data_IF_533642648518
#
_entry.id   IF_533642648518
#
_cell.length_a   1.000
_cell.length_b   1.000
_cell.length_c   1.000
_cell.angle_alpha   90.00
_cell.angle_beta   90.00
_cell.angle_gamma   90.00
#
_symmetry.space_group_name_H-M   'P 1'
#
loop_
_entity.id
_entity.type
_entity.pdbx_description
1 polymer ?
#
# COMPACT_ATOMS: atom_id res chain seq x y z
N UNK A 1 67.56 16.45 5.88
CA UNK A 1 66.52 15.22 6.91
C UNK A 1 64.99 16.03 7.05
N UNK A 2 64.57 16.22 6.19
CA UNK A 2 63.29 17.48 6.37
C UNK A 2 62.55 17.54 4.92
N UNK A 3 61.19 17.06 5.25
CA UNK A 3 60.61 16.49 4.12
C UNK A 3 59.59 15.37 4.37
N UNK A 4 58.63 15.15 5.21
CA UNK A 4 57.60 14.08 5.08
C UNK A 4 56.57 14.61 6.06
N UNK A 5 56.08 15.49 6.23
CA UNK A 5 54.76 16.41 7.23
C UNK A 5 53.79 17.09 6.06
N UNK A 6 54.20 17.52 5.11
CA UNK A 6 53.00 18.16 3.92
C UNK A 6 52.19 17.70 3.15
N UNK A 7 52.63 16.31 2.96
CA UNK A 7 51.94 15.60 1.85
C UNK A 7 50.54 14.70 2.06
N UNK A 8 50.44 14.61 3.11
CA UNK A 8 49.20 14.00 4.15
C UNK A 8 48.05 14.96 4.12
N UNK A 9 48.13 16.34 4.43
CA UNK A 9 47.15 17.01 4.36
C UNK A 9 45.95 17.61 3.43
N UNK A 10 46.41 17.24 2.28
CA UNK A 10 45.92 18.18 0.96
C UNK A 10 45.52 16.70 0.13
N UNK A 11 45.65 15.35 0.48
CA UNK A 11 44.58 13.93 -0.14
C UNK A 11 43.76 13.99 0.70
N UNK A 12 43.79 14.39 1.83
CA UNK A 12 42.71 14.11 3.08
C UNK A 12 41.15 15.07 2.33
N UNK A 13 42.11 16.49 2.54
CA UNK A 13 40.77 17.43 1.77
C UNK A 13 40.39 17.34 1.08
N UNK A 14 40.93 16.82 -0.35
CA UNK A 14 41.09 16.55 -1.42
C UNK A 14 39.75 15.38 -1.79
N UNK A 15 40.15 14.76 -0.99
CA UNK A 15 39.20 13.27 -0.83
C UNK A 15 37.37 13.64 0.04
N UNK A 16 37.78 14.43 1.00
CA UNK A 16 36.69 15.21 1.29
C UNK A 16 36.02 16.07 0.63
N UNK A 17 36.37 16.83 0.03
CA UNK A 17 35.95 18.10 -0.99
C UNK A 17 35.22 17.05 -2.33
N UNK A 18 35.90 15.90 -3.11
CA UNK A 18 35.40 14.95 -3.40
C UNK A 18 34.42 14.16 -3.28
N UNK A 19 34.24 13.88 -1.95
CA UNK A 19 32.86 13.36 -1.42
C UNK A 19 31.54 14.20 -1.40
N UNK A 20 32.24 15.47 -0.57
CA UNK A 20 31.09 16.41 -0.61
C UNK A 20 30.32 16.63 -2.21
N UNK A 21 31.12 17.02 -3.09
CA UNK A 21 30.92 17.20 -4.25
C UNK A 21 29.55 15.88 -4.88
N UNK A 22 29.78 15.14 -4.50
CA UNK A 22 29.21 13.85 -4.97
C UNK A 22 27.65 13.51 -4.05
N UNK A 23 28.31 14.19 -2.82
CA UNK A 23 26.73 14.32 -2.18
C UNK A 23 25.99 15.74 -2.61
N UNK A 24 26.46 16.38 -2.57
CA UNK A 24 25.80 17.61 -2.89
C UNK A 24 24.89 17.33 -4.78
N UNK A 25 25.72 16.74 -5.14
CA UNK A 25 25.15 16.67 -6.88
C UNK A 25 23.93 15.54 -6.67
N UNK A 26 23.71 14.58 -5.57
CA UNK A 26 23.26 13.32 -4.77
C UNK A 26 22.10 14.20 -4.96
N UNK A 27 21.88 15.28 -3.55
CA UNK A 27 21.06 15.71 -3.05
C UNK A 27 20.78 16.50 -3.90
N UNK A 28 21.28 17.36 -5.09
CA UNK A 28 21.02 18.29 -6.00
C UNK A 28 19.59 17.06 -6.93
N UNK A 29 20.21 16.34 -7.06
CA UNK A 29 19.81 15.53 -8.03
C UNK A 29 17.86 14.48 -7.06
N UNK A 30 18.20 14.47 -5.86
CA UNK A 30 17.30 14.26 -5.59
C UNK A 30 15.96 15.37 -5.42
N UNK A 31 16.76 16.68 -5.05
CA UNK A 31 15.87 17.74 -5.10
C UNK A 31 15.46 18.10 -6.17
N UNK A 32 15.70 18.03 -7.68
CA UNK A 32 15.29 17.82 -8.57
C UNK A 32 14.53 17.02 -8.96
N UNK A 33 14.53 15.50 -9.05
CA UNK A 33 13.57 14.71 -9.30
C UNK A 33 11.91 14.91 -8.45
N UNK A 34 12.41 15.52 -6.84
CA UNK A 34 11.06 15.97 -5.89
C UNK A 34 10.31 17.10 -6.90
N UNK A 35 10.73 18.07 -7.69
CA UNK A 35 10.73 19.13 -8.53
C UNK A 35 10.20 19.42 -9.52
N UNK A 36 10.20 17.84 -10.44
CA UNK A 36 10.07 17.89 -11.73
C UNK A 36 8.70 17.40 -11.46
N UNK A 37 7.93 18.41 -11.67
CA UNK A 37 6.46 18.29 -11.78
C UNK A 37 6.15 17.91 -13.34
N UNK A 38 5.56 16.93 -13.14
CA UNK A 38 5.11 15.91 -14.46
C UNK A 38 4.54 16.86 -15.42
N UNK A 39 4.08 17.77 -16.02
CA UNK A 39 4.04 19.02 -16.91
C UNK A 39 4.57 18.17 -17.83
N UNK A 40 4.73 17.39 -18.33
CA UNK A 40 4.55 16.52 -19.95
C UNK A 40 3.00 16.54 -20.61
N UNK A 41 2.23 16.92 -21.36
CA UNK A 41 1.66 17.19 -21.95
C UNK A 41 0.46 15.62 -21.93
N UNK A 42 -0.30 15.69 -20.70
CA UNK A 42 -0.91 14.22 -20.20
C UNK A 42 -1.60 14.17 -21.49
N UNK A 43 -1.64 12.90 -22.32
CA UNK A 43 -2.45 12.95 -23.35
C UNK A 43 -3.78 12.11 -22.42
N UNK A 44 -3.64 11.46 -21.32
CA UNK A 44 -4.74 11.63 -20.28
C UNK A 44 -5.59 12.88 -19.87
N UNK A 45 -5.06 13.88 -19.52
CA UNK A 45 -6.05 15.09 -19.29
C UNK A 45 -7.33 15.32 -19.85
N UNK A 46 -8.22 15.40 -19.03
CA UNK A 46 -9.92 14.92 -18.90
C UNK A 46 -10.10 13.42 -19.28
N UNK A 47 -9.60 12.39 -18.99
CA UNK A 47 -10.14 11.08 -18.84
C UNK A 47 -11.28 11.15 -17.63
N UNK A 48 -11.25 10.05 -18.07
CA UNK A 48 -12.82 9.43 -17.11
C UNK A 48 -11.86 7.75 -16.49
N UNK A 49 -11.78 7.36 -15.28
CA UNK A 49 -11.51 6.09 -15.12
C UNK A 49 -12.42 5.58 -13.77
N UNK A 50 -13.17 4.49 -14.02
CA UNK A 50 -14.13 3.77 -13.09
C UNK A 50 -13.05 3.10 -12.82
N UNK A 51 -13.38 3.03 -10.66
CA UNK A 51 -12.06 1.81 -10.14
C UNK A 51 -13.42 0.77 -9.51
N UNK A 52 -12.85 -0.53 -9.82
CA UNK A 52 -13.35 -1.39 -9.17
C UNK A 52 -12.96 -1.16 -7.82
N UNK A 53 -13.95 -1.70 -6.38
CA UNK A 53 -13.59 -1.22 -4.91
C UNK A 53 -14.30 -2.25 -3.76
N UNK A 54 -13.72 -2.96 -3.15
CA UNK A 54 -14.28 -3.76 -2.69
C UNK A 54 -13.55 -3.43 -1.10
N UNK A 55 -14.75 -4.10 0.40
CA UNK A 55 -14.43 -3.74 1.64
C UNK A 55 -13.22 -4.63 2.10
N UNK A 56 -12.00 -3.92 2.55
CA UNK A 56 -10.62 -4.84 3.07
C UNK A 56 -10.39 -4.40 3.89
N UNK A 57 -10.54 -4.12 4.97
CA UNK A 57 -9.77 -3.45 6.25
C UNK A 57 -8.53 -4.15 6.50
N UNK A 58 -7.54 -3.36 6.54
CA UNK A 58 -7.51 -1.95 7.29
C UNK A 58 -7.38 -0.97 5.91
N UNK A 59 -7.20 -1.05 4.61
CA UNK A 59 -6.74 -0.43 3.92
C UNK A 59 -8.11 0.34 3.41
N UNK A 60 -9.30 -0.25 2.97
CA UNK A 60 -10.13 0.13 2.47
C UNK A 60 -11.37 -0.14 2.90
N UNK A 61 -12.70 0.38 3.65
CA UNK A 61 -14.18 0.57 4.09
C UNK A 61 -14.93 0.62 3.67
N UNK A 62 -16.28 0.22 2.87
CA UNK A 62 -17.25 0.61 1.97
C UNK A 62 -18.19 0.60 3.34
N UNK A 63 -18.75 1.33 3.18
CA UNK A 63 -20.18 1.00 4.58
C UNK A 63 -21.43 1.53 3.17
N UNK A 64 -22.38 0.40 3.25
CA UNK A 64 -23.21 0.34 2.04
C UNK A 64 -24.46 1.46 3.21
N UNK A 65 -25.75 2.27 2.89
CA UNK A 65 -26.93 2.60 3.42
C UNK A 65 -27.53 2.25 2.69
N UNK A 66 -29.27 1.90 3.09
CA UNK A 66 -30.12 1.97 3.23
C UNK A 66 -30.99 1.79 1.40
N UNK A 67 -30.44 2.70 0.55
CA UNK A 67 -30.79 3.18 -1.01
C UNK A 67 -29.53 2.53 -1.82
N UNK A 68 -28.76 2.17 -1.39
CA UNK A 68 -27.80 1.41 -2.05
C UNK A 68 -26.67 2.93 -2.41
N UNK A 69 -26.99 3.60 -1.22
CA UNK A 69 -25.70 4.85 -1.38
C UNK A 69 -24.41 3.93 -0.39
N UNK A 70 -23.47 4.44 -0.33
CA UNK A 70 -22.25 3.92 -0.02
C UNK A 70 -21.01 5.31 0.77
N UNK A 71 -20.16 4.85 1.93
CA UNK A 71 -19.32 5.86 1.68
C UNK A 71 -18.06 5.01 2.02
N UNK A 72 -16.99 5.41 0.85
CA UNK A 72 -15.60 4.52 1.11
C UNK A 72 -14.64 5.63 1.67
N UNK A 73 -14.32 5.16 2.72
CA UNK A 73 -12.83 5.56 3.55
C UNK A 73 -11.73 4.64 3.91
N UNK A 74 -10.45 4.96 3.66
CA UNK A 74 -9.46 4.53 3.52
C UNK A 74 -8.19 5.21 3.01
N UNK A 75 -7.36 4.48 2.72
CA UNK A 75 -5.98 4.48 1.86
C UNK A 75 -6.33 4.90 -0.24
N UNK A 76 -7.10 4.18 -0.38
CA UNK A 76 -7.68 3.81 -1.54
C UNK A 76 -8.03 5.32 -1.67
N UNK A 77 -9.04 6.00 -1.54
CA UNK A 77 -9.90 7.42 -2.16
C UNK A 77 -9.16 8.61 -1.83
N UNK A 78 -7.51 8.27 -1.05
CA UNK A 78 -6.70 9.56 -1.03
C UNK A 78 -5.70 9.17 -1.93
N UNK A 79 -4.94 8.06 -2.25
CA UNK A 79 -4.32 8.29 -3.25
C UNK A 79 -5.17 8.18 -4.60
N UNK A 80 -6.18 7.89 -4.83
CA UNK A 80 -6.72 8.05 -6.29
C UNK A 80 -7.32 9.83 -6.63
N UNK A 81 -7.62 10.44 -5.19
CA UNK A 81 -7.58 11.72 -5.72
C UNK A 81 -6.51 12.49 -5.62
N UNK A 82 -5.42 12.01 -4.87
CA UNK A 82 -4.18 12.74 -5.50
C UNK A 82 -3.44 12.36 -6.93
N UNK A 83 -4.13 11.00 -7.59
CA UNK A 83 -3.62 10.69 -8.58
C UNK A 83 -4.94 11.67 -9.79
N UNK A 84 -6.26 11.67 -9.29
CA UNK A 84 -6.74 12.66 -10.30
C UNK A 84 -6.28 13.81 -10.41
N UNK A 85 -6.05 14.71 -9.19
CA UNK A 85 -5.51 16.04 -9.42
C UNK A 85 -3.95 15.79 -9.85
N UNK A 86 -3.31 15.25 -10.05
CA UNK A 86 -2.08 15.17 -10.70
C UNK A 86 -2.16 14.61 -12.12
N UNK A 87 -3.07 13.61 -12.87
CA UNK A 87 -3.52 13.52 -13.72
C UNK A 87 -4.01 14.41 -14.39
N UNK A 88 -4.81 15.36 -13.93
CA UNK A 88 -5.94 16.41 -14.41
C UNK A 88 -7.29 15.20 -15.26
N UNK A 89 -7.62 14.02 -14.47
CA UNK A 89 -8.44 13.33 -15.18
C UNK A 89 -9.81 13.11 -14.06
N UNK A 90 -11.05 12.49 -14.10
CA UNK A 90 -12.05 12.00 -13.43
C UNK A 90 -11.98 11.15 -12.90
N UNK A 91 -11.88 10.36 -11.47
CA UNK A 91 -12.51 9.03 -11.15
C UNK A 91 -14.06 8.86 -10.92
N UNK A 92 -14.25 7.71 -10.92
CA UNK A 92 -15.56 7.37 -10.04
C UNK A 92 -15.39 5.49 -9.78
N UNK A 93 -16.24 5.11 -8.86
CA UNK A 93 -16.19 3.66 -7.81
C UNK A 93 -17.50 2.90 -8.44
N UNK A 94 -16.70 1.79 -8.81
CA UNK A 94 -17.70 1.08 -8.89
C UNK A 94 -17.71 -0.22 -7.05
N UNK A 95 -18.63 0.19 -6.46
CA UNK A 95 -17.97 -0.44 -5.28
C UNK A 95 -18.89 -1.72 -5.10
N UNK A 96 -18.49 -3.15 -5.12
CA UNK A 96 -18.77 -4.37 -4.89
C UNK A 96 -19.30 -4.76 -3.30
N UNK A 97 -20.66 -4.61 -3.21
CA UNK A 97 -21.02 -5.30 -2.21
C UNK A 97 -20.79 -7.14 -1.93
N UNK A 98 -21.12 -7.43 -0.48
CA UNK A 98 -21.21 -8.59 -0.20
C UNK A 98 -22.18 -9.86 -1.10
N UNK A 99 -23.21 -9.34 -1.05
CA UNK A 99 -24.13 -9.88 -1.97
C UNK A 99 -23.94 -10.30 -3.53
N UNK A 100 -23.44 -9.41 -4.28
CA UNK A 100 -22.57 -9.31 -5.25
C UNK A 100 -21.35 -10.20 -5.39
N UNK A 101 -20.71 -10.38 -4.57
CA UNK A 101 -19.16 -10.73 -4.44
C UNK A 101 -20.08 -12.64 -4.31
N UNK A 102 -20.77 -12.86 -3.37
CA UNK A 102 -21.01 -14.23 -3.45
C UNK A 102 -22.23 -14.75 -4.43
N UNK A 103 -22.28 -14.00 -5.18
CA UNK A 103 -23.17 -14.41 -6.09
C UNK A 103 -22.20 -14.82 -7.63
N UNK A 104 -21.63 -14.11 -7.29
CA UNK A 104 -20.38 -14.61 -8.70
C UNK A 104 -18.99 -14.95 -8.14
N UNK A 105 -19.10 -16.12 -7.06
CA UNK A 105 -17.82 -17.20 -6.32
C UNK A 105 -17.21 -16.55 -5.54
N UNK A 106 -18.09 -15.42 -4.64
CA UNK A 106 -17.23 -15.64 -3.10
C UNK A 106 -15.83 -14.56 -3.06
N UNK A 107 -15.25 -14.81 -4.18
CA UNK A 107 -13.89 -13.78 -4.18
C UNK A 107 -14.14 -12.34 -4.79
N UNK A 108 -14.16 -11.39 -3.52
CA UNK A 108 -13.64 -9.95 -4.14
C UNK A 108 -12.55 -9.82 -5.18
N UNK A 109 -11.64 -9.98 -5.22
CA UNK A 109 -10.43 -10.14 -6.05
C UNK A 109 -10.44 -10.63 -7.00
N UNK A 110 -10.90 -12.09 -7.16
CA UNK A 110 -11.49 -12.74 -8.65
C UNK A 110 -12.83 -11.59 -9.36
N UNK A 111 -13.81 -11.34 -8.57
CA UNK A 111 -14.80 -10.78 -9.51
C UNK A 111 -13.93 -9.31 -9.73
N UNK A 112 -13.29 -8.71 -9.52
CA UNK A 112 -12.64 -7.00 -9.40
C UNK A 112 -11.86 -7.26 -10.89
N UNK A 113 -11.05 -8.46 -10.99
CA UNK A 113 -9.79 -8.28 -12.06
C UNK A 113 -10.93 -8.85 -12.96
N UNK A 114 -11.81 -10.08 -13.18
CA UNK A 114 -12.81 -10.36 -14.11
C UNK A 114 -13.35 -9.10 -14.92
N UNK A 115 -14.11 -8.00 -13.73
CA UNK A 115 -14.94 -6.61 -14.27
C UNK A 115 -13.61 -5.91 -15.30
N UNK A 116 -12.41 -5.72 -14.34
CA UNK A 116 -11.16 -5.26 -15.69
C UNK A 116 -11.20 -5.70 -17.04
N UNK A 117 -10.49 -7.64 -16.95
CA UNK A 117 -10.01 -7.79 -17.61
C UNK A 117 -11.48 -7.94 -18.90
N UNK A 118 -12.88 -8.00 -18.68
CA UNK A 118 -14.10 -7.64 -18.90
C UNK A 118 -14.13 -6.15 -19.86
N UNK A 119 -13.42 -5.29 -19.37
CA UNK A 119 -13.51 -4.11 -19.52
C UNK A 119 -14.63 -2.99 -18.84
N UNK A 120 -15.14 -3.69 -17.69
CA UNK A 120 -16.57 -3.15 -17.15
C UNK A 120 -16.07 -2.16 -16.87
N UNK A 121 -14.69 -2.08 -16.00
CA UNK A 121 -13.83 -1.08 -14.99
C UNK A 121 -12.74 -1.14 -15.83
N UNK A 122 -11.93 0.44 -15.59
CA UNK A 122 -10.78 0.57 -16.17
C UNK A 122 -9.40 -0.40 -15.28
N UNK A 123 -9.62 0.06 -13.68
CA UNK A 123 -9.07 -0.43 -12.60
C UNK A 123 -9.23 -1.35 -11.67
N UNK A 124 -9.27 -2.29 -11.16
CA UNK A 124 -9.31 -2.48 -9.82
C UNK A 124 -8.06 -1.83 -8.60
N UNK A 125 -8.72 -1.66 -7.72
CA UNK A 125 -7.89 -0.77 -6.57
C UNK A 125 -8.40 -1.48 -5.45
N UNK A 126 -7.50 -2.09 -4.80
CA UNK A 126 -7.29 -2.22 -3.35
C UNK A 126 -5.93 -3.25 -3.30
N UNK A 127 -5.91 -3.62 -1.69
CA UNK A 127 -4.42 -4.17 -1.40
C UNK A 127 -4.86 -5.53 -1.63
N UNK A 128 -3.74 -5.44 -2.53
CA UNK A 128 -3.83 -7.45 -3.82
C UNK A 128 -2.65 -7.76 -3.41
N UNK A 129 -2.20 -9.24 -3.58
CA UNK A 129 -0.98 -9.38 -3.72
C UNK A 129 -0.67 -10.06 -5.63
N UNK A 130 -0.03 -9.57 -5.89
CA UNK A 130 0.58 -9.96 -7.53
C UNK A 130 0.78 -11.63 -7.37
N UNK A 131 -0.03 -11.96 -8.40
CA UNK A 131 0.46 -13.44 -8.40
C UNK A 131 0.61 -13.98 -9.92
N UNK A 132 1.73 -14.62 -10.27
CA UNK A 132 1.48 -14.97 -11.71
C UNK A 132 0.16 -15.59 -12.15
N UNK A 133 -0.58 -16.09 -11.24
CA UNK A 133 -1.98 -16.64 -12.23
C UNK A 133 -2.63 -14.98 -12.58
N UNK A 134 -2.69 -14.25 -11.56
CA UNK A 134 -3.71 -12.71 -12.08
C UNK A 134 -2.47 -11.52 -12.78
N UNK A 135 -1.65 -12.49 -13.33
CA UNK A 135 -0.99 -11.37 -14.20
C UNK A 135 -1.18 -11.95 -15.30
N UNK A 136 -1.80 -12.87 -15.85
CA UNK A 136 -2.82 -13.65 -17.11
C UNK A 136 -3.60 -12.60 -17.24
N UNK A 137 -4.35 -12.36 -16.11
CA UNK A 137 -5.69 -11.79 -16.32
C UNK A 137 -5.40 -10.05 -17.04
N UNK A 138 -4.96 -9.48 -16.27
CA UNK A 138 -4.61 -7.88 -16.21
C UNK A 138 -3.19 -7.77 -16.02
N UNK A 139 -2.70 -6.15 -16.43
CA UNK A 139 -1.73 -5.63 -16.00
C UNK A 139 -1.54 -5.24 -14.82
N UNK A 140 -0.49 -5.01 -14.22
CA UNK A 140 -0.24 -4.91 -13.04
C UNK A 140 0.57 -3.65 -13.33
N UNK A 141 0.23 -2.40 -12.06
CA UNK A 141 1.48 -1.29 -12.28
C UNK A 141 2.20 -1.60 -11.14
N UNK A 142 3.25 -0.93 -11.23
CA UNK A 142 4.58 -0.44 -10.38
C UNK A 142 3.84 -0.98 -8.90
N UNK A 143 4.43 -2.01 -7.99
CA UNK A 143 3.71 -2.06 -7.18
C UNK A 143 3.65 -0.56 -6.25
N UNK A 144 3.13 -0.33 -4.97
CA UNK A 144 2.83 1.30 -4.60
C UNK A 144 2.83 0.77 -2.90
N UNK A 145 2.81 -0.57 -2.73
CA UNK A 145 2.99 -0.90 -1.27
C UNK A 145 3.58 -2.51 -1.14
N UNK A 146 4.89 -2.80 -0.16
CA UNK A 146 5.04 -4.12 0.12
C UNK A 146 4.83 -4.02 1.61
N UNK A 147 3.95 -5.46 1.97
CA UNK A 147 3.39 -6.07 3.00
C UNK A 147 4.24 -7.43 3.31
N UNK A 148 5.05 -7.49 4.59
CA UNK A 148 5.62 -9.11 5.25
C UNK A 148 4.77 -9.56 5.13
N UNK A 149 5.05 -10.90 5.45
CA UNK A 149 4.24 -11.73 6.17
C UNK A 149 4.85 -11.86 7.42
N UNK A 150 3.16 -11.91 8.30
CA UNK A 150 4.04 -11.87 9.64
C UNK A 150 2.66 -13.02 10.12
N UNK A 151 3.29 -13.77 11.05
CA UNK A 151 2.16 -14.25 12.18
C UNK A 151 2.38 -13.89 13.18
N UNK A 152 0.71 -13.47 13.89
CA UNK A 152 0.17 -12.73 14.57
C UNK A 152 0.48 -13.84 15.92
N UNK A 153 1.28 -13.54 17.24
CA UNK A 153 1.38 -14.65 18.32
C UNK A 153 1.10 -13.75 19.61
N UNK A 154 0.77 -14.06 20.41
CA UNK A 154 0.41 -14.09 21.57
C UNK A 154 1.53 -13.17 22.05
N UNK A 155 1.37 -12.08 23.33
CA UNK A 155 3.39 -11.58 23.39
C UNK A 155 2.85 -12.62 24.81
N UNK A 156 4.44 -12.62 25.39
CA UNK A 156 4.73 -13.49 26.40
C UNK A 156 4.15 -12.77 27.48
N UNK A 157 3.65 -13.91 28.03
CA UNK A 157 2.96 -13.65 29.42
C UNK A 157 1.30 -13.30 29.03
N UNK A 158 0.93 -12.68 27.47
CA UNK A 158 -0.55 -12.90 27.62
C UNK A 158 -1.12 -14.19 27.56
N UNK A 159 -2.08 -14.66 28.59
CA UNK A 159 -3.28 -15.70 28.68
C UNK A 159 -3.69 -15.85 27.03
N UNK A 160 -3.45 -17.16 26.77
CA UNK A 160 -4.49 -17.26 25.32
C UNK A 160 -5.79 -16.73 25.56
N UNK A 161 -6.34 -16.05 24.40
CA UNK A 161 -7.54 -15.61 24.49
C UNK A 161 -8.38 -17.06 24.36
N UNK A 162 -8.04 -18.10 23.70
CA UNK A 162 -8.52 -19.26 23.56
C UNK A 162 -9.57 -19.63 25.55
N UNK A 163 -9.06 -19.78 26.24
CA UNK A 163 -9.62 -20.00 27.16
C UNK A 163 -10.89 -19.08 27.83
N UNK A 164 -10.86 -17.68 27.29
CA UNK A 164 -11.73 -16.74 27.91
C UNK A 164 -13.38 -16.71 27.85
N UNK A 165 -13.61 -17.97 27.12
CA UNK A 165 -15.03 -18.34 27.56
C UNK A 165 -15.07 -19.64 28.41
N UNK A 166 -14.62 -20.30 28.81
CA UNK A 166 -14.10 -21.53 29.94
C UNK A 166 -13.46 -21.12 31.27
N UNK A 167 -12.89 -19.37 31.32
CA UNK A 167 -11.51 -19.34 32.08
C UNK A 167 -12.70 -18.96 33.48
N UNK A 168 -14.03 -18.93 33.31
CA UNK A 168 -14.59 -18.56 34.76
C UNK A 168 -15.04 -20.37 35.28
N UNK A 169 -14.77 -21.19 34.98
CA UNK A 169 -15.18 -22.56 34.70
C UNK A 169 -14.09 -23.44 34.97
N UNK A 170 -12.88 -23.48 35.01
CA UNK A 170 -11.73 -23.52 35.17
C UNK A 170 -11.21 -23.89 37.08
N UNK A 171 -11.53 -25.06 37.35
CA UNK A 171 -11.07 -25.53 39.35
C UNK A 171 -9.74 -24.34 39.25
N UNK A 172 -9.43 -23.73 40.34
CA UNK A 172 -8.88 -23.39 40.71
C UNK A 172 -8.29 -24.43 41.76
N UNK A 173 -6.95 -24.80 41.34
CA UNK A 173 -6.35 -25.71 42.25
C UNK A 173 -5.59 -24.92 42.92
N UNK A 174 -5.97 -24.49 44.11
CA UNK A 174 -5.27 -24.13 45.57
C UNK A 174 -4.33 -25.23 46.11
N UNK A 175 -3.63 -24.98 45.37
CA UNK A 175 -2.60 -25.94 46.20
C UNK A 175 -2.02 -25.21 47.97
N UNK A 176 -2.87 -25.64 48.61
CA UNK A 176 -3.02 -25.54 50.00
C UNK A 176 -1.90 -26.40 50.37
N UNK A 177 -0.48 -25.93 50.71
CA UNK A 177 1.09 -26.12 51.07
C UNK A 177 0.48 -26.63 52.47
N UNK A 178 0.43 -27.46 53.11
CA UNK A 178 0.39 -28.07 54.54
C UNK A 178 1.93 -28.62 54.79
#
# INVERSE_FOLDING_TARGET
MQSDSHIQTNDFEVRTLCQMSSLFSLIIALLLVGKTELRHNNKLSGAHFTFVVYHNPPYDVLTFGALGNYSHTGTGPQWQDWLARKLNVTVSYMALNQTTIDENGGSNVELGLRLVANKNADALVNGMIATPERKKMVDFSYFVWTEPYTMVVPRPGEVPRLFALIWPFQPIVTETVI
#
